data_IF_328649198340
#
_entry.id   IF_328649198340
#
_cell.length_a   1.000
_cell.length_b   1.000
_cell.length_c   1.000
_cell.angle_alpha   90.00
_cell.angle_beta   90.00
_cell.angle_gamma   90.00
#
_symmetry.space_group_name_H-M   'P 1'
#
loop_
_entity.id
_entity.type
_entity.pdbx_description
1 polymer ?
#
# COMPACT_ATOMS: atom_id res chain seq x y z
N UNK A 1 -6.36 28.90 25.40
CA UNK A 1 -6.27 27.18 25.78
C UNK A 1 -5.60 26.48 25.13
N UNK A 2 -4.39 25.81 25.80
CA UNK A 2 -2.98 25.23 25.14
C UNK A 2 -3.92 23.84 25.53
N UNK A 3 -4.41 23.08 24.38
CA UNK A 3 -4.71 21.52 24.83
C UNK A 3 -3.85 21.05 25.07
N UNK A 4 -3.42 20.19 26.50
CA UNK A 4 -2.60 19.65 27.05
C UNK A 4 -2.22 18.51 25.71
N UNK A 5 -0.83 18.64 25.52
CA UNK A 5 -0.06 17.53 24.91
C UNK A 5 0.33 16.10 25.99
N UNK A 6 -0.37 15.93 26.83
CA UNK A 6 -0.35 15.36 27.95
C UNK A 6 -1.28 13.92 28.01
N UNK A 7 -1.80 13.64 26.51
CA UNK A 7 -2.46 12.27 26.57
C UNK A 7 -1.06 11.20 25.82
N UNK A 8 -1.10 10.46 26.46
CA UNK A 8 0.43 9.61 25.47
C UNK A 8 -0.34 8.91 24.51
N UNK A 9 0.23 9.09 23.51
CA UNK A 9 -0.47 8.35 22.06
C UNK A 9 0.07 7.17 21.98
N UNK A 10 -1.31 6.34 22.82
CA UNK A 10 -0.91 4.47 22.48
C UNK A 10 -1.16 4.38 21.27
N UNK A 11 0.17 4.00 20.72
CA UNK A 11 0.13 3.62 19.47
C UNK A 11 0.38 1.93 19.70
N UNK A 12 -0.76 1.08 20.51
CA UNK A 12 -0.99 0.10 20.81
C UNK A 12 -1.66 -0.95 19.94
N UNK A 13 -2.14 -0.34 18.82
CA UNK A 13 -3.13 -0.91 17.86
C UNK A 13 -2.72 -0.99 16.55
N UNK A 14 -3.01 -2.30 15.87
CA UNK A 14 -2.43 -2.43 14.58
C UNK A 14 -3.73 -1.57 13.38
N UNK A 15 -2.72 -1.02 12.81
CA UNK A 15 -3.55 -0.38 11.54
C UNK A 15 -2.94 -0.09 10.30
N UNK A 16 -3.80 -0.67 9.43
CA UNK A 16 -3.69 -0.73 7.95
C UNK A 16 -3.82 0.42 6.95
N UNK A 17 -2.87 0.61 6.24
CA UNK A 17 -2.78 2.19 5.47
C UNK A 17 -3.87 1.40 3.58
N UNK A 18 -4.53 1.00 3.70
CA UNK A 18 -4.75 0.75 2.25
C UNK A 18 -4.84 2.06 0.73
N UNK A 19 -3.86 1.75 -0.01
CA UNK A 19 -3.72 2.50 -1.29
C UNK A 19 -4.37 1.89 -2.74
N UNK A 20 -5.74 2.35 -2.85
CA UNK A 20 -6.14 1.73 -4.21
C UNK A 20 -5.08 2.77 -5.85
N UNK A 21 -5.06 2.22 -6.57
CA UNK A 21 -3.91 2.41 -7.65
C UNK A 21 -4.34 1.86 -8.81
N UNK A 22 -4.54 2.53 -10.05
CA UNK A 22 -4.93 2.17 -11.61
C UNK A 22 -4.39 3.12 -12.41
N UNK A 23 -3.69 2.37 -13.34
CA UNK A 23 -2.62 3.40 -13.90
C UNK A 23 -2.04 4.23 -13.61
N UNK A 24 -1.40 4.18 -12.21
CA UNK A 24 -0.58 5.54 -12.07
C UNK A 24 0.56 5.32 -12.61
N UNK A 25 1.10 7.28 -12.72
CA UNK A 25 2.17 7.24 -12.99
C UNK A 25 3.11 6.66 -12.46
N UNK A 26 4.32 5.68 -12.63
CA UNK A 26 5.49 5.35 -12.19
C UNK A 26 6.12 5.86 -11.32
N UNK A 27 6.33 7.17 -11.29
CA UNK A 27 7.21 7.80 -10.64
C UNK A 27 6.73 8.69 -9.53
N UNK A 28 5.68 8.95 -9.45
CA UNK A 28 4.41 9.51 -8.76
C UNK A 28 4.12 8.10 -7.72
N UNK A 29 3.65 6.99 -8.04
CA UNK A 29 3.71 5.55 -7.07
C UNK A 29 4.68 5.63 -6.45
N UNK A 30 6.06 5.48 -7.00
CA UNK A 30 7.07 5.26 -6.33
C UNK A 30 7.57 6.42 -5.03
N UNK A 31 7.20 8.20 -5.38
CA UNK A 31 7.16 8.73 -4.37
C UNK A 31 6.41 8.59 -3.79
N UNK A 32 4.95 8.01 -3.81
CA UNK A 32 4.21 7.87 -3.06
C UNK A 32 4.56 7.02 -1.82
N UNK A 33 5.33 5.44 -2.26
CA UNK A 33 5.08 4.53 -1.49
C UNK A 33 6.63 5.14 -0.79
N UNK A 34 7.26 5.89 -1.33
CA UNK A 34 8.88 6.05 -0.62
C UNK A 34 8.05 7.07 0.66
N UNK A 35 7.08 7.74 0.50
CA UNK A 35 6.28 8.59 1.39
C UNK A 35 5.56 7.75 2.53
N UNK A 36 4.90 6.75 2.44
CA UNK A 36 4.38 5.49 2.91
C UNK A 36 5.60 4.88 3.75
N UNK A 37 7.17 4.74 3.41
CA UNK A 37 7.92 3.90 3.93
C UNK A 37 8.61 4.69 5.07
N UNK A 38 8.40 6.15 5.03
CA UNK A 38 8.85 6.82 6.43
C UNK A 38 7.81 6.80 7.31
N UNK A 39 6.32 5.93 7.54
CA UNK A 39 5.82 6.69 8.39
C UNK A 39 5.90 5.17 9.53
N UNK A 40 5.98 6.25 11.00
CA UNK A 40 6.94 5.74 12.11
C UNK A 40 5.89 5.08 13.01
N UNK A 41 4.59 4.49 12.20
CA UNK A 41 3.47 4.25 13.22
C UNK A 41 3.93 2.37 13.74
N UNK A 42 4.36 1.75 14.87
CA UNK A 42 4.07 0.54 14.99
C UNK A 42 3.81 -0.40 14.41
N UNK A 43 4.46 -1.63 13.61
CA UNK A 43 3.27 -2.10 13.31
C UNK A 43 2.31 -1.93 12.00
N UNK A 44 2.38 -1.10 11.55
CA UNK A 44 1.02 -0.68 10.42
C UNK A 44 1.84 -1.65 8.93
N UNK A 45 0.65 -1.62 8.21
CA UNK A 45 0.46 -2.72 7.36
C UNK A 45 -0.02 -2.07 6.61
N UNK A 46 0.84 -1.67 4.86
CA UNK A 46 0.32 -1.33 3.85
C UNK A 46 -0.10 -2.04 3.03
N UNK A 47 -1.67 -2.42 2.47
CA UNK A 47 -2.24 -3.02 1.35
C UNK A 47 -2.38 -2.45 0.13
N UNK A 48 -1.70 -2.68 -0.82
CA UNK A 48 -1.80 -1.72 -2.19
C UNK A 48 -2.84 -2.97 -2.47
N UNK A 49 -3.88 -2.03 -3.40
CA UNK A 49 -5.41 -2.56 -4.35
C UNK A 49 -4.96 -2.00 -5.67
N UNK A 50 -4.16 -2.81 -6.62
CA UNK A 50 -4.44 -2.47 -7.89
C UNK A 50 -6.08 -2.92 -8.94
N UNK A 51 -6.40 -1.87 -8.86
CA UNK A 51 -8.28 -1.83 -9.11
C UNK A 51 -7.59 -1.80 -11.06
N UNK A 52 -7.25 -2.79 -11.38
CA UNK A 52 -6.62 -3.22 -12.65
C UNK A 52 -6.16 -4.85 -12.64
N UNK A 53 -6.26 -5.42 -13.71
CA UNK A 53 -6.00 -6.99 -14.02
C UNK A 53 -5.52 -7.40 -15.68
N UNK A 54 -4.48 -5.83 -16.22
CA UNK A 54 -4.05 -6.32 -17.51
C UNK A 54 -2.67 -6.74 -17.22
N UNK A 55 -1.78 -7.01 -18.23
CA UNK A 55 -0.63 -7.26 -17.81
C UNK A 55 -0.07 -6.11 -17.40
N UNK A 56 -0.84 -5.35 -18.21
CA UNK A 56 -0.28 -3.51 -17.98
C UNK A 56 -0.23 -2.82 -16.91
N UNK A 57 -0.78 -3.89 -15.57
CA UNK A 57 -0.98 -3.17 -14.14
C UNK A 57 0.15 -4.02 -13.38
N UNK A 58 0.64 -4.67 -14.07
CA UNK A 58 1.68 -5.83 -13.16
C UNK A 58 3.46 -4.72 -12.38
N UNK A 59 3.54 -3.76 -13.24
CA UNK A 59 4.12 -2.89 -12.93
C UNK A 59 4.38 -2.19 -11.77
N UNK A 60 2.86 -1.96 -10.87
CA UNK A 60 2.48 -1.04 -10.06
C UNK A 60 3.06 -2.24 -8.91
N UNK A 61 2.54 -3.87 -8.92
CA UNK A 61 3.32 -4.77 -8.42
C UNK A 61 4.60 -5.12 -7.90
N UNK A 62 5.23 -4.90 -9.07
CA UNK A 62 6.92 -4.69 -8.85
C UNK A 62 7.36 -3.41 -8.31
N UNK A 63 6.93 -2.31 -8.56
CA UNK A 63 6.55 -1.10 -8.22
C UNK A 63 6.86 -1.00 -6.23
N UNK A 64 5.84 -1.46 -6.09
CA UNK A 64 5.60 -2.06 -4.20
C UNK A 64 6.20 -2.96 -3.97
N UNK A 65 6.82 -3.98 -4.54
CA UNK A 65 7.88 -5.27 -3.86
C UNK A 65 8.86 -4.61 -4.02
N UNK A 66 9.39 -3.78 -4.68
CA UNK A 66 10.59 -3.22 -4.54
C UNK A 66 11.12 -1.95 -3.40
N UNK A 67 9.96 -1.02 -3.17
CA UNK A 67 10.24 -0.24 -2.89
C UNK A 67 9.63 -0.48 -1.28
N UNK A 68 8.74 -1.80 -1.03
CA UNK A 68 8.58 -2.37 0.34
C UNK A 68 9.47 -3.07 1.04
N UNK A 69 10.47 -3.58 -0.03
CA UNK A 69 10.69 -4.81 0.14
C UNK A 69 10.33 -6.00 -0.07
N UNK A 70 11.23 -7.03 -1.17
CA UNK A 70 10.69 -7.88 -1.14
C UNK A 70 10.18 -9.21 0.02
N UNK A 71 11.33 -9.35 0.82
CA UNK A 71 11.06 -9.92 2.04
C UNK A 71 9.92 -9.69 2.74
N UNK A 72 9.72 -8.76 2.73
CA UNK A 72 8.49 -7.58 3.48
C UNK A 72 7.14 -7.62 2.87
N UNK A 73 6.75 -8.05 1.21
CA UNK A 73 5.74 -7.98 0.94
C UNK A 73 5.29 -9.05 0.21
N UNK A 74 3.80 -9.22 0.31
CA UNK A 74 3.30 -10.50 -0.71
C UNK A 74 2.47 -9.63 -1.54
N UNK A 75 2.32 -10.43 -2.50
CA UNK A 75 1.47 -10.21 -3.78
C UNK A 75 0.49 -11.52 -3.99
N UNK A 76 -0.28 -11.01 -4.74
CA UNK A 76 -1.97 -11.93 -4.74
C UNK A 76 -2.26 -10.96 -6.22
N UNK A 77 -3.03 -11.85 -6.97
CA UNK A 77 -3.71 -12.01 -8.34
C UNK A 77 -5.13 -12.67 -8.00
N UNK A 78 -6.13 -11.56 -8.24
CA UNK A 78 -7.18 -11.83 -8.12
C UNK A 78 -7.89 -12.75 -9.38
N UNK A 79 -8.14 -13.62 -9.78
CA UNK A 79 -8.41 -13.71 -11.27
C UNK A 79 -10.26 -13.92 -11.61
N UNK A 80 -10.80 -13.58 -10.75
CA UNK A 80 -12.24 -13.70 -10.45
C UNK A 80 -13.10 -12.37 -10.31
N UNK A 81 -12.49 -11.05 -10.87
CA UNK A 81 -12.78 -9.96 -10.13
C UNK A 81 -13.79 -9.39 -11.96
N UNK A 82 -14.30 -8.13 -11.67
CA UNK A 82 -15.25 -7.41 -12.47
C UNK A 82 -14.34 -7.38 -13.85
N UNK A 83 -13.28 -7.28 -14.04
CA UNK A 83 -12.39 -7.02 -15.27
C UNK A 83 -12.10 -8.58 -16.23
N UNK A 84 -11.91 -9.72 -15.36
CA UNK A 84 -11.95 -11.02 -15.58
C UNK A 84 -12.32 -12.20 -14.70
N UNK A 85 -13.20 -12.82 -15.51
CA UNK A 85 -13.99 -14.12 -14.99
C UNK A 85 -13.27 -15.26 -14.99
N UNK A 86 -13.28 -15.62 -13.66
CA UNK A 86 -12.51 -16.75 -13.20
C UNK A 86 -12.72 -17.91 -13.92
N UNK A 87 -11.86 -19.47 -13.72
CA UNK A 87 -12.33 -20.88 -14.32
C UNK A 87 -13.53 -21.01 -13.49
#
# INVERSE_FOLDING_TARGET
MKKSLETPIKLNKTVALCIAAYQEDPDYLRKCLQSVKRLTYPGIKVVMVIDGNSDDDLYMMDIFSEVMGRDKSATYIWKNNFHEKGP
#
